data_IF_021599892770
#
_entry.id   IF_021599892770
#
_cell.length_a   1.000
_cell.length_b   1.000
_cell.length_c   1.000
_cell.angle_alpha   90.00
_cell.angle_beta   90.00
_cell.angle_gamma   90.00
#
_symmetry.space_group_name_H-M   'P 1'
#
loop_
_entity.id
_entity.type
_entity.pdbx_description
1 polymer ?
#
# COMPACT_ATOMS: atom_id res chain seq x y z
N UNK A 1 -45.37 -21.82 -36.01
CA UNK A 1 -43.81 -22.15 -35.49
C UNK A 1 -42.40 -21.50 -35.05
N UNK A 2 -42.56 -20.78 -33.94
CA UNK A 2 -41.44 -20.04 -32.93
C UNK A 2 -41.44 -20.77 -31.62
N UNK A 3 -40.65 -21.71 -31.80
CA UNK A 3 -41.13 -22.37 -29.69
C UNK A 3 -38.94 -22.57 -29.52
N UNK A 4 -38.63 -23.12 -30.39
CA UNK A 4 -37.00 -23.64 -30.66
C UNK A 4 -36.02 -22.42 -29.86
N UNK A 5 -36.32 -21.21 -30.68
CA UNK A 5 -35.20 -20.23 -29.91
C UNK A 5 -35.34 -19.62 -28.60
N UNK A 6 -36.30 -19.43 -27.78
CA UNK A 6 -36.50 -19.73 -26.73
C UNK A 6 -35.80 -20.51 -25.80
N UNK A 7 -36.00 -21.33 -25.65
CA UNK A 7 -35.64 -22.83 -25.21
C UNK A 7 -33.71 -22.83 -25.12
N UNK A 8 -33.13 -22.30 -26.25
CA UNK A 8 -31.84 -22.11 -26.15
C UNK A 8 -30.91 -21.20 -25.62
N UNK A 9 -31.94 -19.89 -26.22
CA UNK A 9 -31.55 -18.48 -25.07
C UNK A 9 -31.54 -18.81 -23.42
N UNK A 10 -32.71 -19.42 -22.82
CA UNK A 10 -32.67 -19.72 -21.53
C UNK A 10 -31.17 -20.51 -20.96
N UNK A 11 -31.36 -21.57 -21.98
CA UNK A 11 -29.97 -22.83 -21.78
C UNK A 11 -28.48 -21.99 -21.66
N UNK A 12 -28.13 -20.86 -22.77
CA UNK A 12 -27.00 -20.21 -22.64
C UNK A 12 -27.43 -18.91 -21.46
N UNK A 13 -27.97 -18.65 -20.41
CA UNK A 13 -28.37 -17.74 -19.49
C UNK A 13 -27.80 -18.37 -18.70
N UNK A 14 -28.84 -19.66 -18.34
CA UNK A 14 -28.19 -20.55 -17.80
C UNK A 14 -27.08 -20.22 -17.39
N UNK A 15 -26.08 -21.25 -18.41
CA UNK A 15 -25.00 -21.47 -19.01
C UNK A 15 -23.78 -20.64 -18.07
N UNK A 16 -24.16 -19.28 -18.38
CA UNK A 16 -23.52 -18.23 -18.52
C UNK A 16 -23.44 -17.63 -16.79
N UNK A 17 -24.21 -18.06 -16.45
CA UNK A 17 -25.11 -17.60 -14.75
C UNK A 17 -24.02 -18.92 -13.97
N UNK A 18 -24.37 -20.19 -14.59
CA UNK A 18 -23.65 -20.79 -13.87
C UNK A 18 -22.12 -20.95 -13.94
N UNK A 19 -21.22 -20.11 -15.03
CA UNK A 19 -20.24 -20.24 -15.62
C UNK A 19 -19.56 -19.26 -14.62
N UNK A 20 -20.03 -18.21 -14.47
CA UNK A 20 -20.24 -16.69 -13.08
C UNK A 20 -20.09 -16.99 -12.00
N UNK A 21 -21.20 -17.90 -11.61
CA UNK A 21 -21.14 -18.53 -10.02
C UNK A 21 -19.75 -19.81 -9.36
N UNK A 22 -19.35 -19.68 -10.77
CA UNK A 22 -17.89 -20.85 -10.66
C UNK A 22 -16.88 -19.89 -10.82
N UNK A 23 -16.36 -19.13 -11.47
CA UNK A 23 -15.19 -18.21 -11.20
C UNK A 23 -15.10 -17.25 -10.78
N UNK A 24 -16.67 -16.46 -9.93
CA UNK A 24 -17.05 -15.94 -9.45
C UNK A 24 -16.11 -16.07 -7.68
N UNK A 25 -15.87 -17.31 -7.13
CA UNK A 25 -15.47 -17.88 -6.11
C UNK A 25 -13.60 -17.72 -5.95
N UNK A 26 -13.39 -17.53 -6.73
CA UNK A 26 -11.79 -17.75 -7.75
C UNK A 26 -11.00 -16.26 -7.67
N UNK A 27 -12.33 -15.18 -8.41
CA UNK A 27 -11.81 -14.15 -8.33
C UNK A 27 -12.26 -13.15 -6.99
N UNK A 28 -12.97 -13.53 -6.21
CA UNK A 28 -12.89 -12.82 -5.35
C UNK A 28 -11.82 -13.16 -4.31
N UNK A 29 -10.98 -14.65 -3.89
CA UNK A 29 -10.20 -15.11 -3.47
C UNK A 29 -9.06 -14.54 -3.69
N UNK A 30 -8.65 -14.27 -5.24
CA UNK A 30 -7.49 -13.55 -5.86
C UNK A 30 -7.56 -11.88 -5.73
N UNK A 31 -8.92 -11.26 -5.49
CA UNK A 31 -9.03 -10.20 -4.83
C UNK A 31 -8.55 -9.86 -3.12
N UNK A 32 -9.16 -10.63 -2.61
CA UNK A 32 -9.54 -10.52 -0.91
C UNK A 32 -7.66 -10.78 -1.00
N UNK A 33 -6.88 -11.64 -1.46
CA UNK A 33 -5.16 -11.91 -1.52
C UNK A 33 -4.33 -11.24 -1.57
N UNK A 34 -4.84 -10.35 -2.68
CA UNK A 34 -4.13 -8.71 -3.16
C UNK A 34 -4.53 -7.51 -1.70
N UNK A 35 -5.84 -7.51 -1.63
CA UNK A 35 -5.66 -6.31 -0.46
C UNK A 35 -5.48 -6.47 0.99
N UNK A 36 -5.36 -7.78 1.08
CA UNK A 36 -5.55 -8.64 2.36
C UNK A 36 -3.90 -8.87 3.31
N UNK A 37 -2.94 -7.92 3.00
CA UNK A 37 -1.87 -8.01 3.61
C UNK A 37 -1.75 -8.03 5.06
N UNK A 38 -1.65 -8.77 6.14
CA UNK A 38 -2.09 -8.25 7.66
C UNK A 38 -0.76 -7.19 7.72
N UNK A 39 -1.42 -6.59 8.04
CA UNK A 39 -0.67 -4.70 8.63
C UNK A 39 -0.82 -5.04 9.75
N UNK A 40 0.39 -3.94 10.49
CA UNK A 40 1.02 -4.35 11.77
C UNK A 40 1.10 -2.58 12.04
N UNK A 41 0.53 -2.19 12.71
CA UNK A 41 0.95 -0.67 12.95
C UNK A 41 2.50 -0.99 14.03
N UNK A 42 3.86 -0.35 13.81
CA UNK A 42 4.89 -0.96 14.68
C UNK A 42 5.04 0.91 15.73
N UNK A 43 4.58 1.73 14.92
CA UNK A 43 4.82 3.23 15.46
C UNK A 43 3.41 4.15 14.88
N UNK A 44 3.01 4.80 15.73
CA UNK A 44 2.73 6.20 15.18
C UNK A 44 2.11 6.94 15.80
N UNK A 45 2.05 8.60 15.87
CA UNK A 45 2.18 9.80 16.40
C UNK A 45 1.55 10.91 15.71
N UNK A 46 1.71 12.38 16.71
CA UNK A 46 1.68 13.45 15.88
C UNK A 46 3.06 14.12 16.29
N UNK A 47 2.89 15.27 15.09
CA UNK A 47 4.20 16.04 15.60
C UNK A 47 3.36 17.18 16.72
N UNK A 48 4.38 18.36 16.54
CA UNK A 48 3.62 19.55 17.59
C UNK A 48 2.81 20.11 16.84
N UNK A 49 3.60 20.26 15.18
CA UNK A 49 2.13 20.84 14.14
C UNK A 49 0.65 20.10 14.00
N UNK A 50 0.22 19.38 14.61
CA UNK A 50 -0.74 18.42 14.49
C UNK A 50 -0.52 17.20 13.43
N UNK A 51 0.35 17.61 12.88
CA UNK A 51 0.47 16.38 11.50
C UNK A 51 0.90 15.31 11.77
N UNK A 52 -0.06 14.29 11.93
CA UNK A 52 -0.23 12.65 11.84
C UNK A 52 0.63 12.11 11.65
N UNK A 53 1.69 11.09 11.95
CA UNK A 53 2.05 9.81 11.26
C UNK A 53 2.19 8.58 11.52
N UNK A 54 2.57 7.84 10.98
CA UNK A 54 2.54 6.21 11.30
C UNK A 54 3.53 4.91 10.55
N UNK A 55 3.77 4.48 11.00
CA UNK A 55 4.95 3.43 10.38
C UNK A 55 4.17 1.90 10.60
N UNK A 56 4.22 1.35 9.31
CA UNK A 56 3.73 -0.15 9.40
C UNK A 56 4.36 -1.15 8.68
N UNK A 57 4.13 -2.01 8.91
CA UNK A 57 4.37 -3.34 8.29
C UNK A 57 3.25 -4.05 7.90
N UNK A 58 3.74 -4.80 6.65
CA UNK A 58 2.41 -5.58 5.79
C UNK A 58 3.20 -6.89 5.53
N UNK A 59 2.31 -7.97 5.87
CA UNK A 59 3.34 -9.23 5.52
C UNK A 59 2.56 -9.63 3.86
N UNK A 60 3.22 -9.34 2.69
CA UNK A 60 2.15 -10.03 2.03
C UNK A 60 2.81 -11.72 1.38
N UNK A 61 3.04 -12.27 1.91
CA UNK A 61 3.52 -13.92 1.63
C UNK A 61 4.83 -13.83 1.02
N UNK A 62 5.08 -15.17 0.78
CA UNK A 62 6.17 -15.54 0.04
C UNK A 62 7.04 -14.65 -1.22
N UNK A 63 6.18 -14.05 -2.02
CA UNK A 63 6.25 -13.68 -3.28
C UNK A 63 6.47 -12.19 -3.39
N UNK A 64 5.73 -11.06 -2.64
CA UNK A 64 5.92 -10.05 -2.16
C UNK A 64 6.92 -9.72 -1.04
N UNK A 65 6.83 -10.52 0.06
CA UNK A 65 7.47 -10.66 1.24
C UNK A 65 7.40 -9.61 1.75
N UNK A 66 7.79 -8.95 2.71
CA UNK A 66 7.41 -7.47 3.96
C UNK A 66 7.48 -5.98 3.30
N UNK A 67 6.30 -5.75 3.30
CA UNK A 67 6.29 -4.14 2.98
C UNK A 67 6.12 -3.05 3.89
N UNK A 68 7.15 -2.39 4.17
CA UNK A 68 6.68 -1.25 4.99
C UNK A 68 6.51 0.37 3.98
N UNK A 69 5.68 0.74 5.49
CA UNK A 69 5.30 1.60 4.52
C UNK A 69 5.26 2.90 5.67
N UNK A 70 5.59 3.79 5.10
CA UNK A 70 5.26 5.49 6.33
C UNK A 70 4.09 6.23 5.94
N UNK A 71 2.43 6.59 6.65
CA UNK A 71 1.92 7.62 6.25
C UNK A 71 2.21 8.60 6.85
N UNK A 72 1.34 9.88 6.59
CA UNK A 72 1.71 11.14 7.16
C UNK A 72 0.01 11.85 6.38
N UNK A 73 -0.13 12.68 7.21
CA UNK A 73 -1.91 13.12 7.44
C UNK A 73 -1.35 14.43 8.12
N UNK A 74 -2.36 15.69 7.63
CA UNK A 74 -2.56 17.12 8.53
C UNK A 74 -4.10 16.04 9.14
N UNK A 75 -3.70 16.90 10.93
CA UNK A 75 -5.21 16.68 11.86
C UNK A 75 -6.02 16.27 10.78
N UNK A 76 -7.28 15.45 11.16
CA UNK A 76 -8.31 15.13 10.24
C UNK A 76 -8.71 15.28 9.02
N UNK A 77 -7.34 14.35 8.08
CA UNK A 77 -7.32 14.34 6.59
C UNK A 77 -7.11 12.71 6.23
N UNK A 78 -7.14 12.08 5.48
CA UNK A 78 -6.77 10.70 5.88
C UNK A 78 -5.27 10.59 5.09
N UNK A 79 -4.64 9.39 6.14
CA UNK A 79 -3.20 9.16 5.96
C UNK A 79 -2.84 8.96 4.49
N UNK A 80 -1.96 9.58 3.80
CA UNK A 80 -1.35 9.19 3.08
C UNK A 80 0.07 8.66 2.79
N UNK A 81 0.53 7.90 1.58
CA UNK A 81 1.64 7.08 1.96
C UNK A 81 3.05 7.96 1.36
N UNK A 82 3.72 8.22 2.24
CA UNK A 82 4.57 9.26 1.37
C UNK A 82 6.33 7.87 1.30
N UNK A 83 6.16 6.84 1.98
CA UNK A 83 7.24 5.76 1.76
C UNK A 83 6.88 4.42 1.73
N UNK A 84 7.09 3.77 0.99
CA UNK A 84 7.07 2.50 1.06
C UNK A 84 8.62 1.85 0.60
N UNK A 85 8.64 0.55 0.94
CA UNK A 85 9.89 -0.35 0.71
C UNK A 85 9.89 -2.17 0.96
N UNK A 86 9.97 -2.47 0.04
CA UNK A 86 10.09 -3.68 -0.02
C UNK A 86 10.67 -4.62 0.33
N UNK A 87 10.36 -5.34 1.39
CA UNK A 87 11.93 -6.26 2.05
C UNK A 87 12.75 -5.02 2.86
N UNK A 88 13.26 -4.48 2.44
CA UNK A 88 14.34 -2.91 2.65
C UNK A 88 14.30 -1.83 1.77
N UNK A 89 14.72 -0.82 2.55
CA UNK A 89 14.97 -1.03 4.40
C UNK A 89 14.04 -0.55 5.38
N UNK A 90 13.95 -0.69 6.12
CA UNK A 90 12.71 -0.70 7.23
C UNK A 90 12.88 1.03 7.72
N UNK A 91 11.75 1.59 7.93
CA UNK A 91 11.53 2.52 8.79
C UNK A 91 11.75 2.20 10.44
N UNK A 92 12.50 2.85 11.05
CA UNK A 92 12.11 3.13 12.83
C UNK A 92 11.69 4.02 13.24
N UNK A 93 11.84 5.73 12.64
CA UNK A 93 11.29 6.88 13.44
C UNK A 93 11.13 7.69 12.00
N UNK A 94 10.03 8.68 12.67
CA UNK A 94 10.12 9.91 11.59
C UNK A 94 10.05 10.85 12.52
N UNK A 95 11.27 11.94 12.21
CA UNK A 95 11.13 13.13 12.65
C UNK A 95 10.92 14.57 11.90
N UNK A 96 10.19 15.33 12.54
CA UNK A 96 9.89 16.54 11.53
C UNK A 96 11.35 17.20 11.56
N UNK A 97 10.78 17.72 10.39
CA UNK A 97 11.80 19.10 9.77
C UNK A 97 11.53 19.94 9.41
N UNK A 98 12.21 21.13 9.35
CA UNK A 98 11.20 22.35 8.38
C UNK A 98 11.34 22.08 6.80
N UNK A 99 9.75 22.30 6.55
CA UNK A 99 9.24 21.91 4.87
C UNK A 99 9.49 20.05 4.75
N UNK A 100 9.28 19.58 5.89
CA UNK A 100 9.21 17.90 5.89
C UNK A 100 9.40 17.13 6.70
N UNK A 101 9.87 16.05 6.57
CA UNK A 101 10.12 15.04 7.36
C UNK A 101 11.48 14.43 7.27
N UNK A 102 11.85 13.59 8.07
CA UNK A 102 12.89 12.80 8.14
C UNK A 102 12.12 11.20 8.46
N UNK A 103 12.76 10.70 7.63
CA UNK A 103 12.79 8.88 7.84
C UNK A 103 13.91 8.12 8.25
N UNK A 104 14.05 7.72 9.51
CA UNK A 104 14.90 6.95 9.63
C UNK A 104 15.13 5.45 9.97
N UNK A 105 16.25 4.81 8.77
CA UNK A 105 15.80 3.79 8.29
C UNK A 105 16.75 2.54 9.13
N UNK A 106 16.89 1.72 9.40
CA UNK A 106 17.38 0.50 9.98
C UNK A 106 19.01 0.18 9.21
N UNK A 107 19.06 0.88 7.79
CA UNK A 107 20.09 0.99 6.73
C UNK A 107 19.93 1.44 5.50
N UNK A 108 21.26 2.24 5.01
CA UNK A 108 21.22 2.90 3.96
C UNK A 108 20.58 2.26 3.67
N UNK A 109 19.63 2.88 1.85
CA UNK A 109 19.13 2.48 0.75
C UNK A 109 20.47 2.07 -0.04
N UNK A 110 20.27 1.04 -0.57
CA UNK A 110 21.19 0.73 -2.25
C UNK A 110 22.17 2.07 -2.85
N UNK A 111 22.78 2.06 -2.54
CA UNK A 111 23.76 3.56 -3.65
C UNK A 111 24.03 4.61 -2.45
N UNK A 112 22.96 4.94 -1.10
CA UNK A 112 23.99 5.80 -0.11
C UNK A 112 24.43 5.43 0.38
N UNK A 113 24.90 6.29 1.24
CA UNK A 113 25.88 5.56 2.42
C UNK A 113 24.91 6.38 4.00
N UNK A 114 23.84 7.29 3.66
CA UNK A 114 22.78 7.56 4.68
C UNK A 114 21.41 6.74 4.87
N UNK A 115 21.74 6.20 6.35
CA UNK A 115 20.29 5.40 6.55
C UNK A 115 19.33 6.03 7.22
N UNK A 116 18.90 7.26 6.54
CA UNK A 116 17.82 8.39 6.60
C UNK A 116 17.37 8.44 5.00
N UNK A 117 16.10 9.24 5.01
CA UNK A 117 15.43 9.61 3.63
C UNK A 117 14.84 10.86 4.20
N UNK A 118 15.04 12.49 3.56
CA UNK A 118 14.26 13.19 3.76
C UNK A 118 13.36 13.22 2.56
N UNK A 119 11.92 13.83 3.21
CA UNK A 119 10.45 13.72 2.42
C UNK A 119 10.07 15.12 2.51
N UNK A 120 10.24 16.48 1.37
CA UNK A 120 9.67 17.20 1.34
C UNK A 120 7.80 17.30 1.49
N UNK A 121 7.27 18.34 2.26
CA UNK A 121 5.80 18.04 2.29
C UNK A 121 5.48 19.25 1.97
N UNK A 122 4.63 19.40 0.94
CA UNK A 122 3.87 20.81 0.48
C UNK A 122 2.48 21.45 1.44
N UNK A 123 2.19 22.41 1.32
CA UNK A 123 1.29 22.87 1.88
C UNK A 123 0.02 21.84 2.17
N UNK A 124 -0.63 21.74 3.78
CA UNK A 124 -1.63 21.07 3.82
C UNK A 124 -0.72 19.33 4.23
N UNK A 125 0.38 19.18 4.18
CA UNK A 125 0.88 18.10 4.73
C UNK A 125 1.08 16.72 3.57
N UNK A 126 1.63 16.78 3.20
CA UNK A 126 1.08 16.14 1.72
C UNK A 126 2.50 16.04 1.07
N UNK A 127 3.32 14.27 1.38
CA UNK A 127 4.39 14.65 0.64
C UNK A 127 4.33 15.17 -0.96
N UNK A 128 5.53 15.84 -1.38
CA UNK A 128 5.69 16.26 -2.58
C UNK A 128 6.06 14.88 -3.75
N UNK A 129 6.69 13.59 -3.03
CA UNK A 129 6.94 12.23 -4.38
C UNK A 129 7.02 11.15 -2.38
N UNK A 130 5.92 10.47 -3.25
CA UNK A 130 6.40 9.41 -2.07
C UNK A 130 7.79 8.49 -2.88
N UNK A 131 8.40 7.90 -1.58
CA UNK A 131 9.76 7.46 -1.88
C UNK A 131 9.55 5.71 -2.10
N UNK A 132 9.79 5.21 -3.11
CA UNK A 132 9.54 3.97 -3.37
C UNK A 132 11.01 2.85 -3.38
N UNK A 133 10.89 2.05 -2.73
CA UNK A 133 11.95 1.14 -2.50
C UNK A 133 12.04 -0.45 -2.33
N UNK A 134 12.54 -1.01 -3.16
CA UNK A 134 12.28 -2.86 -3.38
C UNK A 134 13.79 -3.16 -3.47
N UNK A 135 14.12 -4.26 -2.10
CA UNK A 135 15.27 -4.76 -2.24
C UNK A 135 16.24 -3.61 -1.72
N UNK A 136 15.83 -2.76 -1.31
CA UNK A 136 16.89 -1.50 -0.52
C UNK A 136 17.08 -0.43 -1.64
N UNK A 137 16.77 -0.84 -3.22
CA UNK A 137 17.21 0.08 -4.34
C UNK A 137 15.67 1.29 -4.22
N UNK A 138 16.45 2.43 -4.67
CA UNK A 138 15.18 3.38 -5.00
C UNK A 138 14.38 2.70 -6.35
N UNK A 139 13.16 2.83 -6.53
CA UNK A 139 12.57 3.16 -7.66
C UNK A 139 11.66 4.13 -7.76
N UNK A 140 12.65 5.25 -8.84
CA UNK A 140 11.40 6.35 -8.94
C UNK A 140 10.26 6.26 -9.73
#
# INVERSE_FOLDING_TARGET
>A
MPQLTRSRAVLLAFGLVALGLSVAPLLVRWWAVQDACPRVTLADGYFSDGMFWRIQEAQCGGTIGTVWQVHISASNTQPRLAFDAQNAPRPLSVEQIKGGIVIRLDQPPAGSTEASVSIPVVPKMRPKRILHFVNGRARG
#
